data_IF_570325454264
#
_entry.id   IF_570325454264
#
_cell.length_a   1.000
_cell.length_b   1.000
_cell.length_c   1.000
_cell.angle_alpha   90.00
_cell.angle_beta   90.00
_cell.angle_gamma   90.00
#
_symmetry.space_group_name_H-M   'P 1'
#
loop_
_entity.id
_entity.type
_entity.pdbx_description
1 polymer ?
#
# COMPACT_ATOMS: atom_id res chain seq x y z
N UNK A 1 -19.54 29.20 39.18
CA UNK A 1 -19.93 30.24 38.35
C UNK A 1 -20.35 30.40 37.37
N UNK A 2 -21.59 30.36 36.17
CA UNK A 2 -21.88 30.40 35.01
C UNK A 2 -21.18 31.55 34.23
N UNK A 3 -21.06 31.72 33.13
CA UNK A 3 -20.91 32.84 32.30
C UNK A 3 -21.02 32.05 30.54
N UNK A 4 -22.58 31.79 30.22
CA UNK A 4 -22.81 31.59 29.18
C UNK A 4 -22.31 32.88 28.44
N UNK A 5 -21.51 32.96 26.87
CA UNK A 5 -21.76 34.30 26.00
C UNK A 5 -22.66 33.49 24.80
N UNK A 6 -23.71 33.74 24.81
CA UNK A 6 -24.36 33.38 23.42
C UNK A 6 -24.46 35.19 22.91
N UNK A 7 -24.09 34.82 21.32
CA UNK A 7 -25.16 36.28 20.26
C UNK A 7 -24.56 35.74 18.86
N UNK A 8 -24.85 35.84 18.57
CA UNK A 8 -26.01 35.73 16.73
C UNK A 8 -24.63 35.69 15.74
N UNK A 9 -24.22 34.87 14.88
CA UNK A 9 -25.78 34.66 14.10
C UNK A 9 -25.24 35.46 12.22
N UNK A 10 -24.75 34.59 11.30
CA UNK A 10 -25.35 35.29 9.76
C UNK A 10 -25.45 33.86 9.44
N UNK A 11 -26.68 33.60 8.88
CA UNK A 11 -27.24 32.99 7.65
C UNK A 11 -26.89 33.51 6.84
N UNK A 12 -26.03 33.22 5.59
CA UNK A 12 -26.12 33.64 4.45
C UNK A 12 -26.48 32.11 3.72
N UNK A 13 -27.72 32.08 2.86
CA UNK A 13 -28.21 31.02 2.11
C UNK A 13 -27.93 31.12 0.79
N UNK A 14 -27.62 29.94 0.00
CA UNK A 14 -28.33 29.69 -1.62
C UNK A 14 -27.69 30.80 -2.88
N UNK A 15 -27.58 29.46 -3.50
CA UNK A 15 -26.74 29.66 -4.74
C UNK A 15 -26.26 28.70 -5.98
N UNK A 16 -28.02 27.86 -5.72
CA UNK A 16 -28.37 26.55 -7.20
C UNK A 16 -27.80 27.39 -8.72
N UNK A 17 -26.75 26.82 -9.23
CA UNK A 17 -26.91 26.51 -10.65
C UNK A 17 -26.30 25.68 -11.06
N UNK A 18 -27.64 24.52 -11.78
CA UNK A 18 -27.09 23.67 -13.03
C UNK A 18 -27.51 23.86 -13.89
N UNK A 19 -25.95 23.67 -14.36
CA UNK A 19 -26.01 24.32 -16.08
C UNK A 19 -25.57 23.07 -16.82
N UNK A 20 -26.44 23.07 -17.60
CA UNK A 20 -26.86 21.84 -18.80
C UNK A 20 -25.86 21.95 -19.98
N UNK A 21 -26.08 20.43 -20.03
CA UNK A 21 -25.40 20.23 -21.73
C UNK A 21 -25.67 21.03 -22.26
N UNK A 22 -24.67 21.79 -23.87
CA UNK A 22 -25.57 21.17 -25.43
C UNK A 22 -24.34 22.17 -26.45
N UNK A 23 -23.41 20.58 -26.71
CA UNK A 23 -23.03 21.03 -27.76
C UNK A 23 -23.63 22.04 -28.94
N UNK A 24 -23.69 22.86 -29.94
CA UNK A 24 -23.50 22.69 -31.47
C UNK A 24 -23.07 23.57 -32.09
N UNK A 25 -22.12 23.86 -32.90
CA UNK A 25 -20.92 23.97 -33.93
C UNK A 25 -21.59 24.43 -35.15
N UNK A 26 -21.12 26.13 -35.29
CA UNK A 26 -20.94 26.28 -36.40
C UNK A 26 -20.02 27.30 -36.66
N UNK A 27 -18.72 27.57 -36.93
CA UNK A 27 -18.18 27.09 -38.55
C UNK A 27 -18.09 28.28 -39.75
N UNK A 28 -17.07 28.25 -40.31
CA UNK A 28 -17.16 28.66 -41.68
C UNK A 28 -15.92 30.21 -41.85
N UNK A 29 -14.89 30.11 -42.52
CA UNK A 29 -14.07 29.33 -43.43
C UNK A 29 -12.97 30.02 -43.93
N UNK A 30 -12.09 29.58 -44.34
CA UNK A 30 -11.97 28.33 -45.37
C UNK A 30 -10.16 28.74 -45.74
N UNK A 31 -9.41 28.41 -46.79
CA UNK A 31 -9.44 27.05 -47.67
C UNK A 31 -8.12 26.43 -47.94
N UNK A 32 -8.24 24.88 -47.50
CA UNK A 32 -7.98 23.95 -48.49
C UNK A 32 -6.71 23.93 -49.38
N UNK A 33 -6.59 22.56 -49.63
CA UNK A 33 -7.11 21.38 -50.00
C UNK A 33 -5.40 19.70 -49.99
N UNK A 34 -5.90 18.81 -50.07
CA UNK A 34 -6.70 17.63 -50.45
C UNK A 34 -6.32 16.22 -49.57
N UNK A 35 -7.49 15.99 -49.96
CA UNK A 35 -7.51 14.51 -49.61
C UNK A 35 -7.04 13.20 -50.52
N UNK A 36 -7.42 11.72 -50.68
CA UNK A 36 -7.58 10.77 -49.27
C UNK A 36 -7.02 9.54 -49.56
N UNK A 37 -7.14 8.40 -48.89
CA UNK A 37 -7.46 6.44 -49.01
C UNK A 37 -7.13 6.15 -48.03
N UNK A 38 -7.61 5.36 -47.09
CA UNK A 38 -8.83 4.37 -46.93
C UNK A 38 -8.32 3.10 -46.86
N UNK A 39 -8.57 2.09 -46.65
CA UNK A 39 -8.41 0.72 -45.98
C UNK A 39 -7.63 0.33 -44.57
N UNK A 40 -8.86 -0.36 -43.47
CA UNK A 40 -9.88 -1.49 -43.55
C UNK A 40 -9.19 -2.74 -43.64
N UNK A 41 -9.33 -4.00 -42.09
CA UNK A 41 -8.95 -5.62 -42.36
C UNK A 41 -8.59 -5.17 -40.76
N UNK A 42 -9.64 -5.85 -39.74
CA UNK A 42 -9.92 -6.91 -39.85
C UNK A 42 -9.45 -8.22 -39.91
N UNK A 43 -9.82 -9.17 -39.02
CA UNK A 43 -9.87 -10.65 -39.21
C UNK A 43 -8.53 -11.38 -38.81
N UNK A 44 -8.18 -12.28 -38.23
CA UNK A 44 -9.08 -13.56 -37.93
C UNK A 44 -8.12 -14.39 -36.85
N UNK A 45 -8.86 -14.79 -35.71
CA UNK A 45 -8.84 -16.31 -35.30
C UNK A 45 -8.73 -17.28 -35.99
N UNK A 46 -7.73 -18.25 -35.71
CA UNK A 46 -7.73 -19.78 -35.72
C UNK A 46 -6.63 -20.58 -35.40
N UNK A 47 -6.87 -21.63 -34.03
CA UNK A 47 -6.69 -22.56 -33.70
C UNK A 47 -5.90 -23.69 -34.34
N UNK A 48 -5.52 -24.78 -34.10
CA UNK A 48 -5.10 -25.76 -34.72
C UNK A 48 -4.16 -26.76 -33.06
N UNK A 49 -4.83 -27.81 -33.09
CA UNK A 49 -4.60 -28.94 -31.91
C UNK A 49 -3.69 -29.53 -32.37
N UNK A 50 -2.99 -30.85 -31.53
CA UNK A 50 -2.81 -31.86 -31.42
C UNK A 50 -2.05 -32.63 -30.94
N UNK A 51 -2.50 -32.90 -29.59
CA UNK A 51 -2.54 -34.65 -29.59
C UNK A 51 -0.78 -35.64 -29.22
N UNK A 52 -1.61 -36.34 -27.81
CA UNK A 52 -1.15 -37.30 -27.10
C UNK A 52 0.49 -37.24 -26.75
N UNK A 53 0.44 -37.33 -25.87
CA UNK A 53 0.94 -39.09 -24.86
C UNK A 53 0.74 -39.48 -23.59
N UNK A 54 -0.13 -40.25 -23.55
CA UNK A 54 -0.20 -40.87 -22.26
C UNK A 54 0.86 -40.97 -21.50
N UNK A 55 1.47 -41.01 -20.15
CA UNK A 55 2.17 -41.07 -18.80
C UNK A 55 1.32 -40.81 -17.61
N UNK A 56 0.44 -42.31 -17.23
CA UNK A 56 -0.10 -42.34 -16.32
C UNK A 56 1.20 -42.25 -14.97
N UNK A 57 1.14 -41.68 -14.37
CA UNK A 57 2.03 -42.32 -13.08
C UNK A 57 0.96 -41.04 -11.47
N UNK A 58 0.16 -42.21 -11.46
CA UNK A 58 -0.58 -42.01 -10.36
C UNK A 58 0.57 -42.18 -8.75
N UNK A 59 0.62 -41.00 -8.43
CA UNK A 59 1.64 -41.26 -7.24
C UNK A 59 0.71 -40.84 -6.25
N UNK A 60 0.82 -41.71 -5.41
CA UNK A 60 0.01 -41.81 -4.08
C UNK A 60 -0.50 -40.60 -3.02
N UNK A 61 -1.90 -39.91 -3.14
CA UNK A 61 -1.68 -39.16 -1.97
C UNK A 61 -1.53 -39.92 -0.88
N UNK A 62 -0.76 -39.15 -0.20
CA UNK A 62 -0.42 -39.19 1.20
C UNK A 62 -0.89 -38.15 2.02
N UNK A 63 -2.59 -38.16 2.34
CA UNK A 63 -2.77 -37.27 3.20
C UNK A 63 -2.02 -37.40 4.85
N UNK A 64 -0.85 -36.39 4.68
CA UNK A 64 -0.53 -36.16 5.68
C UNK A 64 -1.68 -35.07 6.09
N UNK A 65 -2.00 -34.83 7.16
CA UNK A 65 -3.20 -34.15 8.05
C UNK A 65 -2.37 -32.89 8.82
N UNK A 66 -1.84 -32.27 7.44
CA UNK A 66 -1.22 -31.03 7.73
C UNK A 66 -2.19 -30.19 8.66
N UNK A 67 -2.19 -29.92 10.13
CA UNK A 67 -2.91 -29.05 10.83
C UNK A 67 -2.29 -27.37 10.14
N UNK A 68 -4.13 -27.02 9.82
CA UNK A 68 -3.62 -25.61 9.56
C UNK A 68 -2.78 -24.95 9.88
N UNK A 69 -2.10 -24.83 11.26
CA UNK A 69 -1.15 -24.31 11.76
C UNK A 69 -0.13 -24.05 11.65
N UNK A 70 0.64 -25.93 11.35
CA UNK A 70 1.72 -25.78 10.28
C UNK A 70 2.05 -25.16 9.38
N UNK A 71 1.07 -24.90 8.58
CA UNK A 71 1.38 -24.09 7.23
C UNK A 71 1.04 -22.64 7.53
N UNK A 72 0.55 -22.38 8.49
CA UNK A 72 0.82 -20.95 8.50
C UNK A 72 2.19 -20.61 9.38
N UNK A 73 2.48 -21.29 10.00
CA UNK A 73 3.44 -21.00 10.76
C UNK A 73 4.78 -21.04 9.35
N UNK A 74 4.70 -22.09 8.69
CA UNK A 74 5.67 -22.25 7.52
C UNK A 74 5.76 -21.01 6.92
N UNK A 75 4.62 -20.30 6.19
CA UNK A 75 4.69 -18.41 5.78
C UNK A 75 5.15 -17.96 6.48
N UNK A 76 4.90 -17.97 7.83
CA UNK A 76 5.75 -16.70 8.55
C UNK A 76 6.87 -16.89 9.04
N UNK A 77 7.62 -17.59 8.46
CA UNK A 77 9.07 -18.09 8.40
C UNK A 77 9.37 -17.32 6.85
N UNK A 78 8.35 -18.44 5.81
CA UNK A 78 8.74 -17.62 4.57
C UNK A 78 8.84 -15.97 4.36
N UNK A 79 7.82 -15.11 4.60
CA UNK A 79 7.91 -13.34 5.09
C UNK A 79 8.79 -13.14 5.54
N UNK A 80 9.19 -13.75 7.15
CA UNK A 80 10.38 -13.15 7.13
C UNK A 80 11.60 -13.60 6.53
N UNK A 81 11.89 -13.93 6.19
CA UNK A 81 12.92 -14.64 5.34
C UNK A 81 13.32 -13.24 4.65
N UNK A 82 12.17 -13.39 3.81
CA UNK A 82 11.82 -12.49 2.26
C UNK A 82 11.78 -11.08 3.04
N UNK A 83 11.57 -10.65 3.94
CA UNK A 83 11.50 -9.26 4.99
C UNK A 83 13.24 -9.22 5.30
N UNK A 84 13.68 -9.33 5.62
CA UNK A 84 14.88 -10.10 6.36
C UNK A 84 16.03 -9.42 4.99
N UNK A 85 15.80 -10.50 3.77
CA UNK A 85 16.60 -10.26 2.90
C UNK A 85 16.45 -8.83 2.08
N UNK A 86 15.50 -8.42 2.13
CA UNK A 86 14.85 -7.30 1.42
C UNK A 86 15.12 -6.00 1.97
N UNK A 87 15.52 -6.09 3.35
CA UNK A 87 15.95 -5.16 4.57
C UNK A 87 17.21 -5.07 4.94
N UNK A 88 18.28 -6.21 4.53
CA UNK A 88 19.37 -6.97 5.22
C UNK A 88 20.52 -5.54 5.46
N UNK A 89 20.40 -4.74 5.01
CA UNK A 89 21.64 -3.48 4.61
C UNK A 89 21.14 -2.48 5.90
N UNK A 90 19.53 -2.21 6.14
CA UNK A 90 18.80 -1.06 6.38
C UNK A 90 18.29 -1.27 7.75
N UNK A 91 17.64 -2.25 8.19
CA UNK A 91 17.08 -2.65 9.24
C UNK A 91 17.23 -4.33 9.18
N UNK A 92 16.94 -4.58 10.85
CA UNK A 92 16.82 -5.57 11.58
C UNK A 92 15.03 -6.21 11.49
N UNK A 93 14.79 -7.37 11.59
CA UNK A 93 13.62 -8.07 11.27
C UNK A 93 13.27 -9.13 12.42
N UNK A 94 12.25 -8.74 12.95
CA UNK A 94 11.65 -10.10 13.98
C UNK A 94 10.25 -10.29 14.02
N UNK A 95 9.22 -10.69 13.95
CA UNK A 95 8.43 -11.02 14.06
C UNK A 95 7.80 -11.89 15.61
N UNK A 96 6.96 -10.85 16.04
CA UNK A 96 6.04 -11.03 17.08
C UNK A 96 4.43 -12.18 16.78
N UNK A 97 4.50 -13.21 17.30
CA UNK A 97 3.54 -14.26 16.86
C UNK A 97 2.21 -13.95 17.16
N UNK A 98 2.64 -13.39 18.75
CA UNK A 98 1.30 -12.65 19.91
C UNK A 98 0.49 -11.51 19.21
N UNK A 99 1.11 -10.66 18.35
CA UNK A 99 0.26 -9.52 17.98
C UNK A 99 0.32 -9.79 16.22
N UNK A 100 1.27 -10.61 15.94
CA UNK A 100 1.49 -10.68 14.54
C UNK A 100 1.93 -10.04 13.75
N UNK A 101 2.95 -9.54 14.08
CA UNK A 101 4.01 -8.05 13.36
C UNK A 101 5.30 -8.04 13.68
N UNK A 102 5.64 -7.80 12.55
CA UNK A 102 7.10 -7.70 11.79
C UNK A 102 7.24 -6.78 12.08
N UNK A 103 8.20 -6.34 12.90
CA UNK A 103 8.88 -5.57 13.52
C UNK A 103 10.46 -4.93 12.82
N UNK A 104 10.07 -3.95 12.55
CA UNK A 104 11.39 -3.61 11.09
C UNK A 104 12.18 -2.33 12.43
N UNK A 105 13.20 -2.74 12.49
CA UNK A 105 13.83 -1.66 13.71
C UNK A 105 15.01 -1.19 12.53
N UNK A 106 15.90 0.08 12.23
CA UNK A 106 16.37 0.55 11.49
C UNK A 106 17.70 0.73 11.89
N UNK A 107 18.67 0.44 11.31
CA UNK A 107 20.11 0.19 11.88
C UNK A 107 20.88 1.02 10.37
N UNK A 108 20.32 1.85 9.76
CA UNK A 108 21.69 2.29 9.30
C UNK A 108 21.41 3.60 9.99
N UNK A 109 22.39 4.75 9.89
CA UNK A 109 22.91 5.52 10.69
C UNK A 109 22.39 6.84 9.98
N UNK A 110 22.49 6.98 8.62
CA UNK A 110 21.66 8.04 8.00
C UNK A 110 20.45 8.06 8.46
N UNK A 111 19.30 7.49 8.05
CA UNK A 111 18.05 7.09 8.51
C UNK A 111 17.78 7.55 9.88
N UNK A 112 19.11 7.09 10.67
CA UNK A 112 18.84 7.68 11.85
C UNK A 112 18.64 9.21 12.41
N UNK A 113 19.93 9.86 11.71
CA UNK A 113 20.20 11.34 11.74
C UNK A 113 18.72 11.65 10.85
N UNK A 114 18.65 11.58 9.86
CA UNK A 114 17.20 12.36 9.19
C UNK A 114 16.07 12.11 9.99
N UNK A 115 15.40 10.79 10.79
CA UNK A 115 14.31 10.60 12.05
C UNK A 115 14.81 12.13 12.77
N UNK A 116 16.28 12.50 13.60
CA UNK A 116 16.37 13.36 14.27
C UNK A 116 16.00 14.85 13.66
N UNK A 117 16.36 14.96 12.34
CA UNK A 117 16.15 15.93 11.61
C UNK A 117 14.73 16.65 11.68
N UNK A 118 14.13 15.34 11.37
CA UNK A 118 12.42 15.61 10.84
C UNK A 118 11.72 15.71 12.63
N UNK A 119 12.23 15.34 13.90
CA UNK A 119 11.77 15.54 14.39
C UNK A 119 12.06 17.40 15.61
N UNK A 120 13.14 17.47 14.83
CA UNK A 120 13.85 18.84 14.90
C UNK A 120 13.04 19.91 13.84
N UNK A 121 12.23 19.79 13.40
CA UNK A 121 11.80 20.34 12.21
C UNK A 121 12.51 20.98 10.95
N UNK A 122 14.10 20.42 10.83
CA UNK A 122 14.67 20.43 10.08
C UNK A 122 14.80 19.82 8.79
N UNK A 123 13.94 18.80 8.81
CA UNK A 123 13.71 17.91 7.17
C UNK A 123 12.00 18.53 7.40
N UNK A 124 11.86 18.37 6.13
CA UNK A 124 10.76 17.30 5.45
C UNK A 124 10.19 16.48 5.99
N UNK A 125 9.02 16.00 5.92
CA UNK A 125 8.08 14.50 6.04
C UNK A 125 8.03 14.11 5.03
N UNK A 126 8.39 14.71 3.32
CA UNK A 126 7.91 14.07 2.14
C UNK A 126 8.63 12.55 2.20
N UNK A 127 9.68 12.47 2.42
CA UNK A 127 10.35 10.93 2.34
C UNK A 127 9.94 10.40 3.29
N UNK A 128 9.54 10.85 4.65
CA UNK A 128 8.50 9.56 5.52
C UNK A 128 7.22 9.47 4.84
N UNK A 129 6.52 10.30 4.64
CA UNK A 129 5.38 9.78 3.70
C UNK A 129 5.60 8.66 2.70
N UNK A 130 6.19 8.85 2.00
CA UNK A 130 6.31 8.50 0.60
C UNK A 130 7.23 6.63 1.28
N UNK A 131 8.01 6.59 2.40
CA UNK A 131 8.08 5.03 3.24
C UNK A 131 7.15 4.79 3.68
N UNK A 132 6.15 5.48 4.29
CA UNK A 132 4.88 4.91 5.21
C UNK A 132 3.85 4.79 4.24
N UNK A 133 3.70 4.78 3.15
CA UNK A 133 2.72 4.93 2.12
C UNK A 133 3.22 3.28 1.01
N UNK A 134 4.81 2.87 1.04
CA UNK A 134 5.28 2.25 0.47
C UNK A 134 5.33 1.05 1.61
N UNK A 135 5.42 1.20 3.05
CA UNK A 135 5.03 0.07 4.22
C UNK A 135 3.49 -0.22 4.27
N UNK A 136 2.84 0.76 3.50
CA UNK A 136 1.06 0.21 3.37
C UNK A 136 1.20 -0.52 2.40
N UNK A 137 1.84 -0.65 1.55
CA UNK A 137 1.61 -1.16 0.24
C UNK A 137 2.27 -2.81 0.68
N UNK A 138 3.41 -2.84 1.30
CA UNK A 138 3.56 -4.17 2.09
C UNK A 138 2.97 -4.48 2.73
N UNK A 139 2.35 -4.39 3.81
CA UNK A 139 1.36 -4.54 4.58
C UNK A 139 0.48 -5.49 4.20
N UNK A 140 -0.29 -4.82 2.81
CA UNK A 140 -1.18 -5.42 1.94
C UNK A 140 -0.51 -6.51 1.15
N UNK A 141 0.60 -6.91 0.74
CA UNK A 141 1.70 -7.56 0.14
C UNK A 141 1.25 -9.48 1.19
N UNK A 142 1.71 -8.94 2.62
CA UNK A 142 1.90 -9.45 3.66
C UNK A 142 0.55 -10.16 4.08
N UNK A 143 -0.50 -9.22 3.86
CA UNK A 143 -1.87 -9.85 3.99
C UNK A 143 -2.66 -10.41 2.82
N UNK A 144 -2.42 -10.38 1.73
CA UNK A 144 -2.53 -11.20 0.49
C UNK A 144 -1.95 -12.80 0.69
N UNK A 145 -0.61 -12.88 1.38
CA UNK A 145 -0.20 -14.09 2.00
C UNK A 145 -0.83 -15.00 3.17
N UNK A 146 -0.42 -14.19 4.32
CA UNK A 146 -0.70 -14.72 5.79
C UNK A 146 -2.56 -14.53 5.75
N UNK A 147 -3.68 -13.68 5.05
CA UNK A 147 -4.72 -13.17 5.61
C UNK A 147 -4.49 -11.94 6.60
N UNK A 148 -5.56 -11.80 7.06
CA UNK A 148 -6.18 -10.41 8.00
C UNK A 148 -5.42 -10.64 8.81
N UNK A 149 -5.23 -8.75 9.43
CA UNK A 149 -4.33 -9.06 11.21
C UNK A 149 -2.94 -9.48 11.30
N UNK A 150 -2.29 -9.28 10.21
CA UNK A 150 -0.27 -9.25 9.84
C UNK A 150 -0.44 -7.64 10.09
N UNK A 151 0.66 -7.22 10.59
CA UNK A 151 0.66 -5.67 10.23
C UNK A 151 2.79 -5.69 10.32
N UNK A 152 3.09 -4.22 9.74
CA UNK A 152 4.28 -4.40 10.05
C UNK A 152 4.29 -2.82 11.08
N UNK A 153 5.42 -2.95 11.86
CA UNK A 153 5.75 -2.22 12.51
C UNK A 153 7.11 -1.70 12.53
N UNK A 154 7.81 -0.01 11.78
CA UNK A 154 8.99 0.64 12.15
C UNK A 154 9.10 1.31 13.64
N UNK A 155 9.67 0.32 14.08
CA UNK A 155 10.54 0.57 15.46
C UNK A 155 11.05 1.96 15.41
N UNK A 156 11.43 2.45 16.32
CA UNK A 156 12.34 3.45 16.90
C UNK A 156 13.39 2.87 17.67
N UNK A 157 14.84 3.22 16.30
CA UNK A 157 15.99 2.49 17.09
C UNK A 157 16.89 2.85 18.18
N UNK A 158 16.25 4.51 18.99
CA UNK A 158 16.84 4.65 20.05
C UNK A 158 15.76 3.97 21.16
N UNK A 159 14.69 3.89 20.77
CA UNK A 159 14.03 2.92 22.57
C UNK A 159 12.48 2.17 21.61
N UNK A 160 13.16 0.99 21.53
CA UNK A 160 12.41 -0.03 20.95
C UNK A 160 11.32 -0.49 21.69
N UNK A 161 10.68 0.59 22.94
CA UNK A 161 9.65 0.49 23.37
C UNK A 161 8.68 1.31 22.79
N UNK A 162 9.02 1.99 21.73
CA UNK A 162 8.13 2.93 20.84
C UNK A 162 8.53 2.11 19.61
N UNK A 163 6.91 2.54 18.95
CA UNK A 163 6.76 2.32 17.35
C UNK A 163 6.95 3.62 16.92
N UNK A 164 7.37 3.65 15.97
CA UNK A 164 7.79 4.97 14.76
C UNK A 164 5.99 5.10 13.78
N UNK A 165 5.84 3.90 13.44
CA UNK A 165 4.95 3.43 12.34
C UNK A 165 4.90 1.86 12.52
N UNK A 166 2.78 2.26 12.66
CA UNK A 166 1.83 0.80 12.84
C UNK A 166 1.25 0.76 11.24
N UNK A 167 1.45 -0.43 10.81
CA UNK A 167 0.89 -0.93 9.28
C UNK A 167 0.35 -2.04 9.28
N UNK A 168 -1.51 -2.23 9.07
CA UNK A 168 -2.15 -3.21 9.46
C UNK A 168 -3.04 -3.47 8.13
N UNK A 169 -3.10 -5.06 7.84
CA UNK A 169 -4.19 -5.10 6.71
C UNK A 169 -4.07 -3.75 5.12
N UNK A 170 -2.73 -2.87 5.33
CA UNK A 170 -2.25 -1.90 4.15
C UNK A 170 -2.88 -0.61 4.44
N UNK A 171 -3.25 -0.79 5.64
CA UNK A 171 -3.96 0.53 6.63
C UNK A 171 -2.88 0.85 7.81
N UNK A 172 -2.10 2.57 7.62
CA UNK A 172 -1.34 2.85 8.47
C UNK A 172 -2.44 3.56 9.95
N UNK A 173 -2.32 2.73 10.49
CA UNK A 173 -2.75 2.58 11.56
C UNK A 173 -2.74 3.27 13.34
N UNK A 174 -0.75 3.78 13.05
CA UNK A 174 -0.12 4.91 13.66
C UNK A 174 0.70 5.37 13.02
N UNK A 175 0.89 6.40 13.08
CA UNK A 175 2.23 7.33 12.35
C UNK A 175 2.13 8.35 13.56
N UNK A 176 3.44 8.05 14.18
CA UNK A 176 4.18 9.22 15.13
C UNK A 176 4.62 10.24 14.89
N UNK A 177 5.01 11.01 13.50
CA UNK A 177 5.00 12.56 12.88
C UNK A 177 3.45 13.28 12.68
N UNK A 178 2.49 12.06 12.67
CA UNK A 178 1.20 12.75 12.28
C UNK A 178 0.15 12.79 13.62
N UNK A 179 0.98 11.88 14.42
CA UNK A 179 -0.60 11.46 15.83
C UNK A 179 0.25 12.05 17.00
N UNK A 180 1.27 13.18 16.95
CA UNK A 180 2.29 13.64 17.93
C UNK A 180 2.68 12.53 18.85
N UNK A 181 3.40 11.50 18.51
CA UNK A 181 3.62 10.72 18.95
C UNK A 181 5.33 10.38 19.85
N UNK A 182 5.91 11.70 19.29
CA UNK A 182 7.21 11.50 19.20
C UNK A 182 7.90 12.19 20.44
N UNK A 183 7.05 12.60 21.48
CA UNK A 183 7.11 13.65 22.86
C UNK A 183 7.99 12.32 24.27
#
# INVERSE_FOLDING_TARGET
>A
MKKLFCVSGVLLAIGIMLGACSEDNSKEATTGDAQPEQEESTSDIQSEQKDESTGDVQSETEEEVVTADEDVASLEKTVTGLLEDTFAETMTVSFDEESKIYKLTPTDSEFIIELDLMIQGKKSFDDWNEMASSMASMSESVTKVLGKGYGVAVMNPVNSDKVLLLVSDGIIIYDSFKDGGFQ
#
